data_IF_236818139372
#
_entry.id   IF_236818139372
#
_cell.length_a   1.000
_cell.length_b   1.000
_cell.length_c   1.000
_cell.angle_alpha   90.00
_cell.angle_beta   90.00
_cell.angle_gamma   90.00
#
_symmetry.space_group_name_H-M   'P 1'
#
loop_
_entity.id
_entity.type
_entity.pdbx_description
1 polymer ?
#
# COMPACT_ATOMS: atom_id res chain seq x y z
N UNK A 1 -35.42 -2.56 9.68
CA UNK A 1 -35.45 -4.25 9.14
C UNK A 1 -34.30 -4.84 7.69
N UNK A 2 -33.98 -4.41 7.41
CA UNK A 2 -33.12 -4.73 5.50
C UNK A 2 -32.70 -5.62 6.25
N UNK A 3 -33.24 -6.26 4.84
CA UNK A 3 -32.68 -8.24 4.64
C UNK A 3 -30.94 -7.57 4.29
N UNK A 4 -30.08 -8.08 4.88
CA UNK A 4 -28.78 -8.20 4.24
C UNK A 4 -29.23 -9.89 3.34
N UNK A 5 -28.94 -9.50 2.24
CA UNK A 5 -29.16 -10.16 1.27
C UNK A 5 -27.64 -11.58 1.40
N UNK A 6 -27.83 -12.13 1.37
CA UNK A 6 -26.43 -13.59 1.73
C UNK A 6 -26.10 -13.67 0.53
N UNK A 7 -24.95 -12.91 0.62
CA UNK A 7 -24.41 -13.40 -0.62
C UNK A 7 -23.57 -14.69 -0.68
N UNK A 8 -23.49 -15.90 -0.86
CA UNK A 8 -22.92 -17.11 -0.86
C UNK A 8 -21.38 -16.48 -0.84
N UNK A 9 -21.06 -16.56 0.72
CA UNK A 9 -19.53 -16.63 0.60
C UNK A 9 -18.93 -17.83 -0.14
N UNK A 10 -17.87 -17.37 -1.77
CA UNK A 10 -17.70 -18.40 -2.40
C UNK A 10 -17.03 -18.95 -1.18
N UNK A 11 -17.47 -20.69 -1.55
CA UNK A 11 -16.34 -21.29 -0.67
C UNK A 11 -15.00 -21.47 -1.60
N UNK A 12 -13.90 -20.92 -1.29
CA UNK A 12 -12.67 -20.99 -2.02
C UNK A 12 -12.22 -22.62 -2.31
N UNK A 13 -12.86 -23.23 -3.50
CA UNK A 13 -12.52 -24.14 -4.65
C UNK A 13 -11.44 -24.03 -5.39
N UNK A 14 -10.10 -24.18 -4.69
CA UNK A 14 -8.94 -24.55 -5.41
C UNK A 14 -9.33 -26.06 -5.84
N UNK A 15 -9.74 -25.94 -7.05
CA UNK A 15 -9.68 -27.28 -7.89
C UNK A 15 -8.26 -27.58 -8.45
N UNK A 16 -7.90 -28.15 -8.23
CA UNK A 16 -5.86 -28.90 -8.19
C UNK A 16 -5.89 -29.12 -9.86
N UNK A 17 -7.15 -29.51 -10.26
CA UNK A 17 -7.00 -29.56 -11.40
C UNK A 17 -7.38 -28.83 -12.63
N UNK A 18 -7.43 -27.14 -12.10
CA UNK A 18 -7.10 -26.09 -12.68
C UNK A 18 -6.34 -25.36 -13.76
N UNK A 19 -6.69 -24.89 -14.83
CA UNK A 19 -5.63 -24.73 -15.75
C UNK A 19 -5.41 -23.61 -14.78
N UNK A 20 -3.51 -23.30 -14.98
CA UNK A 20 -2.75 -22.17 -14.25
C UNK A 20 -3.21 -21.01 -14.78
N UNK A 21 -3.42 -19.85 -13.49
CA UNK A 21 -3.48 -18.20 -14.00
C UNK A 21 -3.01 -17.57 -12.98
N UNK A 22 -3.13 -16.48 -13.45
CA UNK A 22 -3.11 -14.91 -12.12
C UNK A 22 -4.09 -15.08 -10.84
N UNK A 23 -4.07 -15.72 -9.91
CA UNK A 23 -5.07 -15.17 -8.60
C UNK A 23 -4.59 -14.15 -7.73
N UNK A 24 -5.67 -13.20 -8.11
CA UNK A 24 -5.52 -11.78 -7.63
C UNK A 24 -6.26 -11.69 -6.25
N UNK A 25 -5.84 -11.62 -5.27
CA UNK A 25 -6.14 -11.58 -3.94
C UNK A 25 -6.27 -10.38 -2.92
N UNK A 26 -7.49 -10.34 -2.91
CA UNK A 26 -7.86 -8.96 -2.29
C UNK A 26 -9.00 -8.87 -1.17
N UNK A 27 -9.62 -7.83 -1.02
CA UNK A 27 -10.91 -7.51 -0.13
C UNK A 27 -11.64 -6.56 -0.83
N UNK A 28 -10.95 -5.56 -1.99
CA UNK A 28 -11.51 -4.18 -2.68
C UNK A 28 -12.36 -4.63 -3.78
N UNK A 29 -12.92 -5.29 -4.50
CA UNK A 29 -13.30 -4.86 -5.72
C UNK A 29 -13.63 -3.89 -6.45
N UNK A 30 -13.71 -2.53 -5.67
CA UNK A 30 -13.72 -1.25 -6.71
C UNK A 30 -12.65 -1.27 -7.21
N UNK A 31 -11.70 -1.58 -6.68
CA UNK A 31 -10.08 -1.39 -7.04
C UNK A 31 -9.63 -2.37 -8.00
N UNK A 32 -10.66 -3.63 -8.09
CA UNK A 32 -10.23 -4.48 -9.46
C UNK A 32 -10.44 -3.88 -10.68
N UNK A 33 -11.25 -3.38 -11.03
CA UNK A 33 -11.40 -3.28 -12.97
C UNK A 33 -10.39 -2.60 -14.11
N UNK A 34 -9.61 -1.48 -12.98
CA UNK A 34 -8.44 -1.03 -14.46
C UNK A 34 -7.38 -2.61 -14.59
N UNK A 35 -6.98 -3.97 -13.62
CA UNK A 35 -6.36 -4.85 -13.37
C UNK A 35 -7.11 -5.61 -14.24
N UNK A 36 -8.61 -5.80 -14.26
CA UNK A 36 -9.13 -7.09 -14.99
C UNK A 36 -8.80 -6.37 -16.29
N UNK A 37 -9.09 -5.44 -16.85
CA UNK A 37 -9.42 -4.73 -18.19
C UNK A 37 -7.64 -5.38 -18.85
N UNK A 38 -6.75 -4.33 -17.92
CA UNK A 38 -5.26 -5.20 -18.29
C UNK A 38 -5.01 -6.66 -18.15
N UNK A 39 -5.39 -7.05 -17.48
CA UNK A 39 -5.25 -8.99 -17.80
C UNK A 39 -5.98 -9.45 -19.29
N UNK A 40 -7.29 -8.50 -19.55
CA UNK A 40 -7.73 -8.99 -20.65
C UNK A 40 -6.94 -8.65 -22.20
N UNK A 41 -6.74 -7.35 -21.51
CA UNK A 41 -5.84 -6.62 -22.85
C UNK A 41 -5.20 -7.77 -23.41
N UNK A 42 -4.26 -8.02 -22.47
CA UNK A 42 -2.84 -8.96 -22.74
C UNK A 42 -3.56 -10.45 -22.86
N UNK A 43 -4.39 -10.77 -22.52
CA UNK A 43 -5.27 -12.39 -22.70
C UNK A 43 -4.18 -12.92 -21.74
N UNK A 44 -3.99 -12.64 -20.38
CA UNK A 44 -3.69 -13.41 -19.32
C UNK A 44 -4.70 -13.94 -18.77
N UNK A 45 -4.85 -15.01 -18.27
CA UNK A 45 -5.64 -15.99 -17.63
C UNK A 45 -5.83 -15.79 -15.99
N UNK A 46 -6.87 -14.79 -15.61
CA UNK A 46 -6.83 -14.31 -14.07
C UNK A 46 -7.86 -14.78 -13.90
N UNK A 47 -8.31 -15.31 -12.03
CA UNK A 47 -9.10 -15.22 -11.28
C UNK A 47 -9.38 -13.87 -10.24
N UNK A 48 -9.97 -13.48 -10.07
CA UNK A 48 -10.38 -12.70 -8.46
C UNK A 48 -10.51 -13.58 -7.54
N UNK A 49 -10.09 -13.16 -7.02
CA UNK A 49 -10.24 -14.06 -5.30
C UNK A 49 -10.34 -13.02 -4.05
N UNK A 50 -11.75 -12.89 -3.25
CA UNK A 50 -12.07 -12.14 -2.64
C UNK A 50 -11.61 -12.36 -1.30
N UNK A 51 -11.18 -12.01 -0.54
CA UNK A 51 -10.58 -12.87 0.85
C UNK A 51 -10.80 -11.92 1.82
N UNK A 52 -12.40 -12.10 2.05
CA UNK A 52 -13.32 -11.15 3.28
C UNK A 52 -13.80 -12.55 4.22
N UNK A 53 -13.47 -13.49 3.65
CA UNK A 53 -13.95 -14.97 4.83
C UNK A 53 -13.39 -16.47 4.19
N UNK A 54 -13.84 -17.53 4.56
CA UNK A 54 -13.75 -18.46 3.82
C UNK A 54 -12.75 -19.70 4.68
N UNK A 55 -12.19 -20.63 4.13
CA UNK A 55 -11.90 -21.44 4.35
C UNK A 55 -10.71 -21.88 3.68
N UNK A 56 -9.59 -22.48 4.28
CA UNK A 56 -8.32 -23.28 3.23
C UNK A 56 -8.78 -24.93 3.63
N UNK A 57 -8.18 -25.89 3.16
CA UNK A 57 -7.66 -27.66 3.93
C UNK A 57 -6.52 -27.25 3.50
N UNK A 58 -5.48 -27.43 4.66
CA UNK A 58 -3.86 -27.38 4.98
C UNK A 58 -3.35 -28.89 3.92
N UNK A 59 -4.41 -29.36 4.06
CA UNK A 59 -4.11 -30.91 3.59
C UNK A 59 -3.80 -30.96 1.66
N UNK A 60 -4.97 -29.70 1.13
CA UNK A 60 -5.05 -29.62 0.06
C UNK A 60 -4.40 -28.65 -0.69
N UNK A 61 -3.65 -29.60 -1.55
CA UNK A 61 -2.68 -28.50 -2.75
C UNK A 61 -3.54 -27.23 -3.41
N UNK A 62 -3.22 -26.17 -3.25
CA UNK A 62 -3.44 -24.68 -3.74
C UNK A 62 -3.70 -25.06 -5.54
N UNK A 63 -4.38 -24.71 -6.27
CA UNK A 63 -4.69 -24.00 -7.73
C UNK A 63 -3.29 -23.99 -7.88
N UNK A 64 -2.71 -24.45 -9.48
CA UNK A 64 -1.56 -24.03 -9.62
C UNK A 64 -1.84 -22.63 -9.90
N UNK A 65 -0.56 -21.94 -10.09
CA UNK A 65 -0.27 -20.36 -10.88
C UNK A 65 0.38 -19.29 -9.88
N UNK A 66 0.02 -18.22 -10.08
CA UNK A 66 0.90 -17.18 -9.57
C UNK A 66 0.30 -16.32 -8.35
N UNK A 67 0.10 -16.30 -7.11
CA UNK A 67 -0.55 -15.67 -6.46
C UNK A 67 -0.31 -14.27 -6.29
N UNK A 68 -0.79 -13.12 -6.27
CA UNK A 68 -0.58 -11.63 -6.11
C UNK A 68 -1.73 -11.04 -5.00
N UNK A 69 -1.05 -10.67 -4.34
CA UNK A 69 -1.62 -9.68 -3.21
C UNK A 69 -1.67 -8.81 -3.56
N UNK A 70 -3.32 -7.94 -2.87
CA UNK A 70 -3.64 -6.79 -3.29
C UNK A 70 -4.41 -6.71 -1.47
N UNK A 71 -3.46 -6.96 -0.56
CA UNK A 71 -3.87 -6.51 0.68
C UNK A 71 -4.26 -5.35 0.92
N UNK A 72 -4.53 -4.50 1.67
CA UNK A 72 -4.99 -3.09 1.77
C UNK A 72 -4.13 -2.68 3.18
N UNK A 73 -3.68 -1.77 4.07
CA UNK A 73 -3.20 -1.51 5.08
C UNK A 73 -4.57 -1.22 5.66
N UNK A 74 -4.86 -0.67 4.69
CA UNK A 74 -7.01 0.09 5.09
C UNK A 74 -8.06 -0.86 5.30
N UNK A 75 -7.86 -1.75 5.05
CA UNK A 75 -9.50 -2.87 5.28
C UNK A 75 -10.22 -2.87 6.37
N UNK A 76 -9.56 -2.75 7.43
CA UNK A 76 -10.19 -2.24 8.85
C UNK A 76 -11.52 -1.26 8.22
N UNK A 77 -11.17 -0.20 7.15
CA UNK A 77 -12.12 0.94 7.58
C UNK A 77 -13.07 0.49 6.71
N UNK A 78 -13.18 -0.58 5.89
CA UNK A 78 -14.80 -1.04 5.11
C UNK A 78 -15.15 -2.82 5.71
N UNK A 79 -15.44 -2.72 6.99
CA UNK A 79 -15.14 -3.81 7.68
C UNK A 79 -14.61 -4.96 7.76
N UNK A 80 -13.47 -4.65 6.69
CA UNK A 80 -12.38 -6.15 6.60
C UNK A 80 -11.56 -6.56 7.74
N UNK A 81 -11.73 -5.81 8.92
CA UNK A 81 -10.99 -5.81 10.57
C UNK A 81 -10.03 -7.52 9.93
N UNK A 82 -10.46 -8.21 9.58
CA UNK A 82 -9.89 -9.56 9.92
C UNK A 82 -8.94 -10.18 8.81
N UNK A 83 -9.56 -9.06 7.43
CA UNK A 83 -8.94 -9.84 5.90
C UNK A 83 -7.04 -9.91 6.27
N UNK A 84 -6.38 -9.12 7.44
CA UNK A 84 -4.77 -8.97 7.66
C UNK A 84 -4.34 -10.50 8.05
N UNK A 85 -5.00 -10.94 8.75
CA UNK A 85 -5.18 -12.66 9.67
C UNK A 85 -5.46 -13.25 8.47
N UNK A 86 -6.27 -14.04 7.30
CA UNK A 86 -6.61 -14.15 6.68
C UNK A 86 -5.74 -14.26 5.38
N UNK A 87 -5.11 -13.04 5.75
CA UNK A 87 -3.75 -13.02 3.91
C UNK A 87 -2.91 -13.74 4.49
N UNK A 88 -2.11 -13.94 5.79
CA UNK A 88 -1.11 -14.23 6.58
C UNK A 88 -1.67 -15.33 6.39
N UNK A 89 -2.15 -16.24 6.77
CA UNK A 89 -2.44 -17.91 6.93
C UNK A 89 -2.69 -18.12 5.53
N UNK A 90 -3.41 -17.68 4.23
CA UNK A 90 -3.58 -17.99 2.93
C UNK A 90 -2.02 -17.94 2.49
N UNK A 91 -1.52 -17.15 2.93
CA UNK A 91 -0.51 -16.88 1.90
C UNK A 91 0.84 -17.51 2.51
N UNK A 92 0.92 -18.21 4.33
CA UNK A 92 1.95 -18.71 4.13
C UNK A 92 1.18 -20.32 4.23
N UNK A 93 0.13 -20.83 3.76
CA UNK A 93 -0.40 -22.24 3.13
C UNK A 93 0.22 -22.38 1.54
N UNK A 94 -0.16 -21.06 0.79
CA UNK A 94 0.38 -20.91 -0.28
C UNK A 94 2.18 -21.11 -0.56
N UNK A 95 2.97 -20.47 0.23
CA UNK A 95 3.93 -20.74 0.17
C UNK A 95 4.87 -22.21 0.74
N UNK A 96 3.83 -22.69 1.89
CA UNK A 96 4.32 -23.97 2.17
C UNK A 96 4.15 -25.17 1.10
N UNK A 97 3.40 -24.55 0.30
CA UNK A 97 2.88 -25.95 -0.43
C UNK A 97 3.71 -25.12 -1.99
N UNK A 98 4.83 -24.47 -1.97
CA UNK A 98 5.61 -24.13 -2.74
C UNK A 98 5.02 -22.81 -4.35
N UNK A 99 3.84 -22.22 -3.99
CA UNK A 99 3.16 -21.43 -4.98
C UNK A 99 4.01 -20.23 -5.38
N UNK A 100 3.77 -19.55 -5.96
CA UNK A 100 4.64 -18.24 -6.56
C UNK A 100 3.56 -17.25 -6.20
N UNK A 101 4.02 -16.55 -4.85
CA UNK A 101 3.30 -15.81 -3.95
C UNK A 101 4.13 -14.40 -4.65
N UNK A 102 3.47 -13.26 -5.75
CA UNK A 102 3.80 -11.84 -5.90
C UNK A 102 3.33 -10.77 -4.12
N UNK A 103 4.42 -10.26 -3.73
CA UNK A 103 3.58 -9.72 -2.08
C UNK A 103 3.30 -10.92 -1.04
N UNK A 104 4.46 -11.77 -1.21
CA UNK A 104 3.78 -12.69 -0.27
C UNK A 104 3.83 -12.06 1.33
N UNK A 105 4.21 -13.01 2.52
CA UNK A 105 4.03 -13.10 3.58
C UNK A 105 4.57 -11.77 4.24
N UNK A 106 6.43 -11.56 3.68
CA UNK A 106 6.96 -11.38 4.20
C UNK A 106 6.57 -9.46 3.78
N UNK A 107 6.40 -9.47 2.65
CA UNK A 107 5.26 -8.06 1.57
C UNK A 107 4.34 -7.62 2.73
N UNK A 108 3.76 -8.54 3.21
CA UNK A 108 2.16 -8.22 4.35
C UNK A 108 2.51 -7.28 5.00
N UNK A 109 3.52 -7.77 5.87
CA UNK A 109 3.85 -7.08 6.54
C UNK A 109 4.26 -5.91 6.68
N UNK A 110 5.26 -5.21 5.68
CA UNK A 110 5.59 -4.29 5.31
C UNK A 110 4.01 -3.43 4.88
N UNK A 111 3.24 -3.95 4.03
CA UNK A 111 2.28 -3.61 3.88
C UNK A 111 1.08 -3.01 5.12
N UNK A 112 1.49 -3.45 6.23
CA UNK A 112 0.25 -2.80 6.97
C UNK A 112 1.28 -2.70 8.56
N UNK A 113 2.40 -2.27 8.20
CA UNK A 113 3.37 -1.60 9.45
C UNK A 113 4.60 -0.53 8.86
N UNK A 114 4.12 0.58 9.28
CA UNK A 114 4.86 2.29 8.56
C UNK A 114 6.12 1.75 9.70
N UNK A 115 6.29 0.99 10.72
CA UNK A 115 7.47 0.87 11.70
C UNK A 115 8.37 -0.20 10.82
N UNK A 116 7.98 -1.02 10.32
CA UNK A 116 9.08 -2.07 9.51
C UNK A 116 9.23 -1.07 8.61
N UNK A 117 8.34 -0.11 7.54
CA UNK A 117 8.67 0.42 6.23
C UNK A 117 10.02 1.15 6.68
N UNK A 118 10.01 2.14 7.97
CA UNK A 118 10.72 3.16 8.25
C UNK A 118 12.18 2.05 8.85
N UNK A 119 11.97 1.15 9.68
CA UNK A 119 13.38 0.24 9.70
C UNK A 119 14.28 -0.20 8.53
N UNK A 120 13.75 -0.50 7.32
CA UNK A 120 13.81 -1.10 6.47
C UNK A 120 14.59 0.34 5.37
N UNK A 121 14.03 1.07 5.16
CA UNK A 121 14.38 3.07 4.77
C UNK A 121 15.68 2.83 5.59
N UNK A 122 15.84 3.44 6.99
CA UNK A 122 16.80 3.73 7.38
C UNK A 122 17.94 2.44 7.52
N UNK A 123 18.13 1.09 7.02
CA UNK A 123 18.84 0.22 7.21
C UNK A 123 19.56 0.73 5.86
N UNK A 124 18.96 0.87 4.62
CA UNK A 124 19.08 1.38 3.38
C UNK A 124 19.83 2.23 3.14
N UNK A 125 19.66 3.23 4.24
CA UNK A 125 20.81 4.63 4.21
C UNK A 125 19.59 5.55 3.43
N UNK A 126 18.15 5.52 3.53
CA UNK A 126 17.39 6.40 3.16
C UNK A 126 16.83 7.34 4.08
N UNK A 127 16.72 8.77 4.10
CA UNK A 127 16.87 9.45 4.79
C UNK A 127 15.28 9.78 4.97
N UNK A 128 14.56 9.18 6.54
CA UNK A 128 13.21 9.21 6.92
C UNK A 128 12.85 10.00 7.92
N UNK A 129 11.50 10.36 8.49
CA UNK A 129 10.84 11.24 9.30
C UNK A 129 11.28 10.88 10.59
N UNK A 130 12.07 11.56 11.32
CA UNK A 130 12.31 11.28 12.62
C UNK A 130 10.64 11.21 13.47
N UNK A 131 10.39 9.78 13.82
CA UNK A 131 9.44 9.16 14.55
C UNK A 131 9.45 8.20 15.92
N UNK A 132 8.21 8.91 16.21
CA UNK A 132 8.32 7.27 17.66
C UNK A 132 7.40 6.83 17.62
N UNK A 133 6.95 5.67 17.63
CA UNK A 133 5.89 4.87 17.83
C UNK A 133 5.74 4.67 18.98
N UNK A 134 4.52 4.50 19.77
CA UNK A 134 3.66 4.10 21.11
C UNK A 134 2.61 3.39 20.82
N UNK A 135 2.93 2.61 21.64
CA UNK A 135 2.01 1.69 22.06
C UNK A 135 0.68 1.35 22.97
N UNK A 136 -0.42 1.90 22.95
CA UNK A 136 -1.41 2.29 23.60
C UNK A 136 -1.48 4.22 23.92
N UNK A 137 -2.49 4.40 24.41
CA UNK A 137 -2.65 5.66 24.68
C UNK A 137 -1.90 6.75 25.86
N UNK A 138 -1.51 5.82 27.30
CA UNK A 138 -1.03 6.54 28.01
C UNK A 138 0.25 7.38 28.12
N UNK A 139 1.39 6.94 27.09
CA UNK A 139 2.20 7.73 27.17
C UNK A 139 2.14 8.29 25.70
N UNK A 140 1.21 8.60 24.96
CA UNK A 140 1.10 9.84 23.93
C UNK A 140 1.77 10.98 24.30
N UNK A 141 0.78 11.86 25.95
CA UNK A 141 1.44 12.83 26.26
C UNK A 141 2.90 13.26 26.18
N UNK A 142 3.16 12.06 27.08
CA UNK A 142 4.66 12.55 27.62
C UNK A 142 5.59 11.85 26.52
N UNK A 143 5.42 11.14 25.16
CA UNK A 143 6.11 11.02 24.42
C UNK A 143 6.12 12.11 23.57
N UNK A 144 4.97 12.96 23.29
CA UNK A 144 5.04 14.09 22.11
C UNK A 144 5.95 15.10 22.82
N UNK A 145 6.33 15.35 23.55
CA UNK A 145 7.23 16.59 24.05
C UNK A 145 8.91 16.00 23.54
N UNK A 146 9.02 14.89 22.84
CA UNK A 146 10.43 14.54 22.41
C UNK A 146 10.26 14.85 21.05
N UNK A 147 9.52 15.83 20.57
CA UNK A 147 9.10 16.08 19.03
C UNK A 147 9.24 17.71 19.49
N UNK A 148 9.86 18.73 17.97
CA UNK A 148 9.47 19.76 18.28
C UNK A 148 8.07 20.38 17.59
N UNK A 149 7.35 21.30 18.26
CA UNK A 149 5.84 21.42 17.33
C UNK A 149 6.31 22.43 15.98
N UNK A 150 5.43 22.21 14.84
CA UNK A 150 4.55 21.55 14.98
C UNK A 150 5.35 19.86 14.32
N UNK A 151 4.51 18.89 15.11
CA UNK A 151 4.18 17.52 14.86
C UNK A 151 3.25 16.89 14.05
N UNK A 152 3.13 15.91 13.48
CA UNK A 152 1.65 14.91 13.13
C UNK A 152 1.73 13.76 13.93
N UNK A 153 0.69 13.04 13.92
CA UNK A 153 0.44 11.76 14.65
C UNK A 153 0.05 10.58 13.02
N UNK A 154 -0.14 9.66 12.98
CA UNK A 154 -0.38 8.31 11.84
C UNK A 154 -0.73 7.41 12.63
N UNK A 155 -1.51 6.64 12.04
CA UNK A 155 -2.04 5.25 12.44
C UNK A 155 -0.81 4.16 12.11
N UNK A 156 0.00 3.25 12.75
CA UNK A 156 0.81 1.92 12.19
C UNK A 156 0.23 2.01 10.86
N UNK A 157 -0.92 0.94 11.23
CA UNK A 157 -1.58 0.03 9.99
C UNK A 157 -2.18 1.29 9.63
N UNK A 158 -2.17 1.81 8.41
CA UNK A 158 -3.32 2.41 7.89
C UNK A 158 -2.58 2.93 6.08
N UNK A 159 -3.52 3.83 5.65
CA UNK A 159 -3.57 4.38 4.11
C UNK A 159 -4.16 5.10 4.34
N UNK A 160 -4.51 5.74 3.04
CA UNK A 160 -5.86 6.89 2.65
C UNK A 160 -5.49 8.03 3.69
N UNK A 161 -4.21 8.41 4.62
CA UNK A 161 -4.23 9.59 5.68
C UNK A 161 -4.90 9.24 7.11
N UNK A 162 -5.16 7.84 7.25
CA UNK A 162 -6.33 8.15 8.30
C UNK A 162 -5.33 7.90 9.81
N UNK A 163 -5.71 8.40 10.63
CA UNK A 163 -4.78 9.39 11.63
C UNK A 163 -3.35 10.03 11.68
N UNK A 164 -3.63 10.59 10.31
CA UNK A 164 -3.00 11.81 10.14
C UNK A 164 -3.45 12.72 10.90
N UNK A 165 -3.22 13.62 11.99
CA UNK A 165 -3.53 14.95 12.28
C UNK A 165 -1.82 15.89 12.85
N UNK A 166 -2.33 16.96 12.47
CA UNK A 166 -0.64 18.30 12.59
C UNK A 166 -1.56 18.50 14.03
N UNK A 167 -0.35 19.13 14.91
CA UNK A 167 -0.60 19.82 15.87
C UNK A 167 0.55 20.85 16.17
N UNK A 168 0.05 21.76 16.67
CA UNK A 168 1.00 23.11 16.39
C UNK A 168 1.46 23.32 17.88
N UNK A 169 0.64 22.77 18.93
CA UNK A 169 0.82 22.78 19.88
C UNK A 169 0.84 21.55 20.84
N UNK A 170 1.25 20.83 22.11
CA UNK A 170 1.31 20.01 22.79
C UNK A 170 0.43 20.14 23.56
N UNK A 171 -0.47 21.02 24.17
CA UNK A 171 -1.90 21.54 24.81
C UNK A 171 -3.25 20.90 23.69
N UNK A 172 -2.90 21.40 22.74
CA UNK A 172 -4.01 20.57 21.61
C UNK A 172 -3.58 19.37 21.52
N UNK A 173 -2.86 18.43 21.60
CA UNK A 173 -2.52 17.36 21.33
C UNK A 173 -2.75 16.35 22.56
N UNK A 174 -2.56 16.90 23.69
CA UNK A 174 -3.03 16.35 25.17
C UNK A 174 -4.60 16.54 25.22
N UNK A 175 -5.24 17.55 24.68
CA UNK A 175 -6.56 17.66 24.47
C UNK A 175 -7.11 16.72 23.81
N UNK A 176 -7.03 16.44 22.85
CA UNK A 176 -7.49 15.37 21.85
C UNK A 176 -7.03 14.15 22.35
N UNK A 177 -5.81 13.99 22.80
CA UNK A 177 -5.65 12.50 23.01
C UNK A 177 -7.10 11.61 24.33
N UNK A 178 -7.18 13.33 25.05
CA UNK A 178 -8.30 13.17 26.22
C UNK A 178 -9.67 12.98 25.65
N UNK A 179 -9.60 13.49 24.51
CA UNK A 179 -11.06 13.50 23.77
C UNK A 179 -11.45 12.13 23.58
N UNK A 180 -12.95 12.19 23.81
CA UNK A 180 -13.51 11.27 22.74
C UNK A 180 -13.81 10.87 21.38
N UNK A 181 -12.84 11.85 20.56
CA UNK A 181 -12.75 12.14 19.18
C UNK A 181 -11.37 11.38 18.85
N UNK A 182 -10.35 10.75 19.86
CA UNK A 182 -9.45 9.95 19.86
C UNK A 182 -9.26 8.47 19.57
N UNK A 183 -8.81 8.89 17.79
CA UNK A 183 -8.80 7.31 17.01
C UNK A 183 -8.32 6.61 16.85
N UNK A 184 -8.32 5.23 18.01
CA UNK A 184 -7.42 4.51 18.69
C UNK A 184 -7.16 3.98 16.55
N UNK A 185 -5.76 3.73 16.80
CA UNK A 185 -5.37 2.82 15.69
C UNK A 185 -5.78 1.19 15.87
N UNK A 186 -5.86 0.88 14.60
CA UNK A 186 -6.01 -0.88 14.21
C UNK A 186 -5.57 -1.97 15.38
N UNK A 187 -4.07 -1.43 15.42
CA UNK A 187 -3.17 -2.33 15.77
C UNK A 187 -2.52 -1.64 17.56
N UNK A 188 -3.03 -0.94 17.54
CA UNK A 188 -2.66 -0.35 19.23
C UNK A 188 -1.79 0.69 19.05
N UNK A 189 -0.84 0.95 17.74
CA UNK A 189 0.17 1.80 17.29
C UNK A 189 -0.14 3.27 16.97
N UNK A 190 0.55 4.20 17.61
CA UNK A 190 0.35 6.04 17.17
C UNK A 190 1.86 5.85 16.70
N UNK A 191 1.96 6.45 15.76
CA UNK A 191 3.07 7.15 15.84
C UNK A 191 2.93 8.49 15.56
N UNK A 192 4.30 9.24 16.67
CA UNK A 192 4.66 10.91 16.09
C UNK A 192 5.31 10.72 15.24
N UNK A 193 5.44 11.73 14.61
CA UNK A 193 6.19 12.07 13.54
C UNK A 193 6.78 13.72 13.45
N UNK A 194 7.94 14.17 13.15
CA UNK A 194 8.55 15.57 12.77
C UNK A 194 7.32 15.78 11.48
N UNK A 195 7.36 16.82 11.67
CA UNK A 195 6.20 18.00 10.65
C UNK A 195 7.39 18.29 9.70
N UNK A 196 7.22 17.62 8.38
CA UNK A 196 8.32 17.94 7.23
C UNK A 196 7.71 19.27 6.37
N UNK A 197 8.38 20.32 6.10
CA UNK A 197 7.96 20.89 5.26
C UNK A 197 8.25 20.81 3.92
N UNK A 198 7.62 20.26 2.67
CA UNK A 198 8.00 20.53 1.15
C UNK A 198 8.56 21.58 1.24
N UNK A 199 9.47 21.62 0.00
CA UNK A 199 10.27 22.61 -1.19
C UNK A 199 9.01 23.67 -1.69
N UNK A 200 7.94 22.53 -2.10
CA UNK A 200 7.11 22.46 -2.94
C UNK A 200 6.34 22.16 -2.63
N UNK A 201 4.54 22.60 -2.73
CA UNK A 201 3.53 21.96 -2.24
C UNK A 201 2.74 20.85 -3.24
N UNK A 202 3.73 19.85 -2.74
CA UNK A 202 3.27 18.38 -3.81
C UNK A 202 4.87 17.31 -3.01
N UNK A 203 4.05 16.20 -3.23
CA UNK A 203 4.82 15.42 -2.72
C UNK A 203 5.14 13.96 -3.73
N UNK A 204 5.96 13.41 -3.72
CA UNK A 204 6.09 12.70 -5.40
C UNK A 204 6.20 11.11 -4.91
N UNK A 205 5.42 10.41 -5.72
CA UNK A 205 5.13 9.12 -5.61
C UNK A 205 5.71 8.20 -7.01
N UNK A 206 6.60 7.35 -6.72
CA UNK A 206 7.48 6.50 -7.76
C UNK A 206 7.05 5.31 -7.73
N UNK A 207 6.12 4.46 -9.01
CA UNK A 207 5.84 3.22 -8.95
C UNK A 207 6.97 2.47 -9.67
N UNK A 208 6.57 1.43 -9.18
CA UNK A 208 7.08 0.00 -9.56
C UNK A 208 6.78 -1.13 -9.78
N UNK A 209 6.96 -1.59 -10.52
CA UNK A 209 6.52 -3.24 -11.50
C UNK A 209 7.62 -3.97 -11.34
N UNK A 210 7.65 -5.42 -11.21
CA UNK A 210 9.11 -6.35 -10.94
C UNK A 210 9.96 -5.82 -10.59
N UNK A 211 9.93 -4.83 -9.57
CA UNK A 211 11.22 -4.07 -8.86
C UNK A 211 11.57 -3.06 -9.72
N UNK A 212 11.06 -2.58 -10.90
CA UNK A 212 11.62 -1.81 -12.13
C UNK A 212 10.88 -0.39 -11.99
N UNK A 213 11.27 0.18 -12.08
CA UNK A 213 10.62 2.00 -12.56
C UNK A 213 9.29 1.76 -13.56
N UNK A 214 8.55 2.24 -13.62
CA UNK A 214 7.53 2.77 -14.83
C UNK A 214 7.80 4.04 -14.50
N UNK A 215 6.86 4.89 -13.34
CA UNK A 215 6.81 6.19 -13.90
C UNK A 215 6.81 6.87 -12.24
N UNK A 216 6.59 8.25 -12.22
CA UNK A 216 6.60 9.49 -11.31
C UNK A 216 5.53 10.46 -11.29
N UNK A 217 4.65 10.52 -9.79
CA UNK A 217 3.80 11.26 -10.03
C UNK A 217 3.96 12.15 -8.89
N UNK A 218 3.55 13.43 -9.07
CA UNK A 218 3.65 15.06 -8.85
C UNK A 218 2.02 14.68 -7.87
N UNK A 219 1.69 14.64 -6.70
CA UNK A 219 0.47 14.79 -6.03
C UNK A 219 0.37 15.68 -4.94
N UNK A 220 -0.50 16.94 -5.71
CA UNK A 220 -0.53 18.52 -4.90
C UNK A 220 -1.17 18.48 -3.58
N UNK A 221 -0.40 18.82 -2.48
CA UNK A 221 -0.46 19.29 -1.07
C UNK A 221 -1.00 19.88 -0.79
N UNK A 222 -1.28 21.22 -1.84
CA UNK A 222 -1.83 22.65 -1.94
C UNK A 222 -3.50 22.79 -0.71
N UNK A 223 -3.87 22.10 -0.81
CA UNK A 223 -5.15 22.21 -0.05
C UNK A 223 -5.25 21.73 1.67
N UNK A 224 -4.21 21.21 1.86
CA UNK A 224 -3.61 21.08 3.22
C UNK A 224 -4.38 19.55 3.50
N UNK A 225 -4.39 18.86 2.42
CA UNK A 225 -5.12 17.36 2.64
C UNK A 225 -3.79 16.15 2.71
N UNK A 226 -4.12 15.64 3.76
CA UNK A 226 -2.87 14.56 3.51
C UNK A 226 -3.10 13.50 3.10
N UNK A 227 -4.74 13.70 2.48
CA UNK A 227 -5.40 12.34 1.98
C UNK A 227 -4.50 11.93 1.00
N UNK A 228 -3.49 10.97 0.36
CA UNK A 228 -2.67 11.08 -0.92
C UNK A 228 -3.53 9.84 -1.93
N UNK A 229 -4.83 9.69 -1.43
CA UNK A 229 -5.60 8.44 -2.45
C UNK A 229 -7.24 8.79 -2.51
N UNK A 230 -7.24 9.74 -3.42
CA UNK A 230 -8.75 9.55 -4.00
C UNK A 230 -9.24 8.85 -5.02
N UNK A 231 -8.67 7.24 -4.14
CA UNK A 231 -10.05 6.57 -5.45
C UNK A 231 -11.47 6.55 -4.95
N UNK A 232 -12.00 7.49 -4.01
CA UNK A 232 -13.50 7.54 -4.27
C UNK A 232 -13.99 8.94 -4.40
N UNK A 233 -13.50 9.77 -4.78
CA UNK A 233 -13.28 11.39 -5.12
C UNK A 233 -14.40 11.17 -6.37
N UNK A 234 -15.83 10.93 -6.06
CA UNK A 234 -16.46 11.32 -7.58
C UNK A 234 -16.75 12.64 -7.99
N UNK A 235 -16.21 13.81 -7.06
CA UNK A 235 -16.54 15.11 -7.40
C UNK A 235 -14.95 15.23 -7.94
N UNK A 236 -15.15 16.22 -9.53
CA UNK A 236 -13.69 16.56 -9.71
C UNK A 236 -13.08 17.47 -9.13
N UNK A 237 -12.29 18.08 -8.31
CA UNK A 237 -11.94 19.43 -7.90
C UNK A 237 -11.32 20.32 -9.52
N UNK A 238 -11.13 21.67 -9.46
CA UNK A 238 -11.00 21.99 -10.65
C UNK A 238 -9.13 21.98 -10.24
N UNK A 239 -9.03 21.57 -9.91
CA UNK A 239 -7.34 21.70 -9.57
C UNK A 239 -6.81 19.68 -9.92
N UNK A 240 -6.12 19.26 -10.85
CA UNK A 240 -5.88 18.15 -10.62
C UNK A 240 -4.87 17.64 -10.02
N UNK A 241 -4.70 17.14 -9.06
CA UNK A 241 -3.66 16.82 -7.71
C UNK A 241 -2.88 16.13 -8.44
N UNK A 242 -2.97 15.12 -9.57
CA UNK A 242 -1.91 14.60 -9.73
C UNK A 242 -1.40 14.43 -11.27
N UNK A 243 0.11 14.88 -11.89
CA UNK A 243 0.25 14.86 -12.81
C UNK A 243 1.84 13.94 -12.82
N UNK A 244 2.26 13.91 -14.04
CA UNK A 244 3.34 13.19 -14.15
C UNK A 244 4.76 13.61 -13.50
N UNK A 245 5.63 13.56 -13.58
CA UNK A 245 6.87 14.11 -13.12
C UNK A 245 7.99 13.58 -13.82
N UNK A 246 7.93 13.70 -14.85
CA UNK A 246 8.86 13.24 -16.07
C UNK A 246 10.32 13.74 -15.74
N UNK A 247 10.74 14.41 -15.04
CA UNK A 247 12.34 14.55 -14.49
C UNK A 247 12.63 13.18 -13.54
N UNK A 248 11.95 12.97 -13.08
CA UNK A 248 12.27 11.50 -12.25
C UNK A 248 12.17 10.21 -13.36
N UNK A 249 12.93 9.69 -13.90
CA UNK A 249 13.15 8.53 -14.67
C UNK A 249 14.11 7.40 -13.83
N UNK A 250 13.94 6.79 -14.89
CA UNK A 250 15.04 5.29 -14.32
C UNK A 250 16.54 5.26 -14.00
N UNK A 251 16.75 6.34 -14.38
CA UNK A 251 18.53 6.83 -14.68
C UNK A 251 18.35 7.54 -13.29
N UNK A 252 17.33 8.36 -12.66
CA UNK A 252 17.90 9.08 -11.53
C UNK A 252 17.93 8.35 -10.46
N UNK A 253 19.11 8.70 -9.53
CA UNK A 253 19.33 8.16 -8.76
C UNK A 253 19.06 7.72 -7.40
N UNK A 254 17.44 8.51 -6.77
CA UNK A 254 17.01 7.77 -6.36
C UNK A 254 16.40 6.74 -6.41
N UNK A 255 15.86 6.45 -7.88
CA UNK A 255 14.88 5.52 -8.48
C UNK A 255 16.01 4.18 -8.23
N UNK A 256 17.01 4.22 -8.48
CA UNK A 256 17.74 3.15 -8.77
C UNK A 256 18.50 2.62 -7.40
N UNK A 257 18.55 3.56 -6.38
CA UNK A 257 18.70 3.10 -4.88
C UNK A 257 17.09 2.26 -4.63
N UNK A 258 16.20 2.64 -5.19
CA UNK A 258 14.36 2.10 -4.65
C UNK A 258 14.12 0.90 -5.44
N UNK A 259 15.05 0.61 -6.37
CA UNK A 259 15.12 -0.68 -7.33
C UNK A 259 16.23 -2.19 -6.18
N UNK A 260 17.37 -0.96 -6.16
CA UNK A 260 18.02 -2.18 -4.65
C UNK A 260 17.48 -2.58 -3.44
N UNK A 261 16.99 -1.54 -2.74
CA UNK A 261 15.89 -1.45 -1.82
C UNK A 261 14.23 -2.84 -2.17
N UNK A 262 14.12 -2.55 -3.18
CA UNK A 262 12.88 -3.63 -3.49
C UNK A 262 13.39 -4.67 -3.69
N UNK A 263 14.56 -5.22 -4.60
CA UNK A 263 15.30 -6.30 -4.80
C UNK A 263 15.88 -6.67 -3.41
N UNK A 264 16.06 -6.10 -2.51
CA UNK A 264 16.67 -6.92 -1.09
C UNK A 264 15.94 -6.94 -0.36
N UNK A 265 14.14 -6.52 -0.43
CA UNK A 265 12.98 -6.22 0.64
C UNK A 265 12.32 -7.59 0.05
N UNK A 266 12.59 -8.14 -1.16
CA UNK A 266 11.62 -9.07 -2.35
C UNK A 266 9.88 -8.29 -2.31
N UNK A 267 10.41 -7.29 -2.54
CA UNK A 267 9.03 -6.48 -3.31
C UNK A 267 9.10 -6.27 -4.26
N UNK A 268 7.81 -6.66 -5.06
CA UNK A 268 8.22 -6.51 -6.80
C UNK A 268 7.38 -5.63 -7.23
N UNK A 269 5.95 -5.34 -6.89
CA UNK A 269 5.38 -3.88 -6.77
C UNK A 269 4.98 -2.83 -5.66
N UNK A 270 5.35 -1.74 -5.75
CA UNK A 270 4.98 -0.74 -5.03
C UNK A 270 4.95 0.84 -5.19
N UNK A 271 4.30 1.40 -5.16
CA UNK A 271 4.22 3.12 -4.88
C UNK A 271 5.26 3.12 -3.59
N UNK A 272 6.09 4.07 -3.65
CA UNK A 272 7.42 4.87 -2.76
C UNK A 272 7.31 6.04 -2.85
N UNK A 273 6.79 6.90 -1.58
CA UNK A 273 6.21 8.04 -1.59
C UNK A 273 7.79 9.18 -0.76
N UNK A 274 7.86 10.03 -1.56
CA UNK A 274 9.03 11.14 -1.00
C UNK A 274 8.23 12.58 -0.82
N UNK A 275 9.32 13.83 -0.63
CA UNK A 275 9.72 14.95 -0.90
C UNK A 275 10.64 15.16 -0.02
N UNK A 276 11.01 16.57 -1.12
CA UNK A 276 12.21 16.73 -0.90
C UNK A 276 11.57 18.56 -0.01
N UNK A 277 12.42 18.38 1.34
CA UNK A 277 11.67 19.58 2.15
C UNK A 277 12.75 20.91 2.05
N UNK A 278 12.23 21.59 2.76
CA UNK A 278 12.40 23.59 2.54
C UNK A 278 13.83 23.40 3.36
N UNK A 279 14.68 22.04 3.70
CA UNK A 279 15.78 22.25 4.41
C UNK A 279 16.38 21.47 3.30
N UNK A 280 16.16 20.95 2.52
CA UNK A 280 17.15 20.48 1.03
C UNK A 280 17.21 18.63 1.33
N UNK A 281 16.34 18.46 1.88
CA UNK A 281 16.33 16.81 2.56
C UNK A 281 15.70 16.41 1.20
N UNK A 282 15.63 14.80 0.79
CA UNK A 282 15.04 14.50 0.13
C UNK A 282 14.77 13.10 1.49
N UNK A 283 13.27 13.07 2.19
CA UNK A 283 12.97 12.48 2.94
C UNK A 283 12.11 11.02 2.30
N UNK A 284 12.23 9.81 2.09
CA UNK A 284 11.38 8.75 1.85
C UNK A 284 10.56 8.57 3.19
N UNK A 285 8.79 8.23 2.90
CA UNK A 285 8.18 8.11 4.11
C UNK A 285 7.22 7.14 4.46
N UNK A 286 7.01 6.33 2.55
CA UNK A 286 5.60 5.70 2.70
C UNK A 286 6.08 4.53 1.74
N UNK A 287 5.89 2.83 1.92
CA UNK A 287 5.69 2.00 0.75
C UNK A 287 4.52 1.36 0.62
N UNK A 288 3.93 1.51 -0.55
CA UNK A 288 2.63 1.12 -0.46
C UNK A 288 2.74 -0.17 -1.34
N UNK A 289 2.57 -1.64 -0.65
CA UNK A 289 2.65 -2.37 -1.87
C UNK A 289 1.08 -3.39 -2.45
N UNK A 290 0.24 -2.74 -2.10
CA UNK A 290 -1.33 -2.37 -2.81
C UNK A 290 -1.61 -1.04 -3.31
N UNK A 291 -0.65 -0.73 -4.69
CA UNK A 291 -0.66 0.72 -5.47
C UNK A 291 -1.92 0.51 -6.07
N UNK A 292 -3.02 1.74 -6.82
CA UNK A 292 -3.92 1.90 -7.22
C UNK A 292 -3.07 3.10 -8.05
N UNK A 293 -3.37 3.32 -9.20
CA UNK A 293 -3.56 4.19 -10.42
C UNK A 293 -4.55 5.11 -10.07
N UNK A 294 -4.25 6.42 -10.22
CA UNK A 294 -4.99 7.69 -10.88
C UNK A 294 -5.44 7.50 -12.41
N UNK A 295 -6.22 7.79 -12.92
CA UNK A 295 -7.09 7.34 -14.49
C UNK A 295 -6.76 8.34 -15.87
N UNK A 296 -6.15 9.65 -15.14
CA UNK A 296 -5.87 10.99 -15.35
C UNK A 296 -4.55 10.83 -15.88
N UNK A 297 -3.57 10.46 -15.10
CA UNK A 297 -2.06 9.93 -14.94
C UNK A 297 -1.95 8.84 -15.82
N UNK A 298 -2.86 8.07 -15.86
CA UNK A 298 -2.87 6.62 -17.06
C UNK A 298 -3.25 6.66 -18.42
N UNK A 299 -3.83 8.04 -18.42
CA UNK A 299 -4.15 8.58 -19.68
C UNK A 299 -2.82 9.00 -20.53
N UNK A 300 -1.96 9.43 -19.89
CA UNK A 300 -0.75 10.23 -20.30
C UNK A 300 0.40 9.53 -19.89
N UNK A 301 0.57 8.55 -19.27
CA UNK A 301 1.78 7.84 -18.69
C UNK A 301 2.40 7.30 -19.94
N UNK A 302 3.70 6.78 -20.02
CA UNK A 302 4.39 6.53 -20.94
C UNK A 302 4.09 4.88 -21.16
N UNK A 303 3.83 4.65 -19.92
CA UNK A 303 3.29 3.32 -19.84
C UNK A 303 2.31 2.78 -18.67
N UNK A 304 1.60 1.89 -18.77
CA UNK A 304 0.65 1.65 -18.12
C UNK A 304 0.64 1.32 -17.18
N UNK A 305 0.29 1.63 -15.62
CA UNK A 305 0.67 0.83 -14.41
C UNK A 305 -0.14 -0.51 -14.02
N UNK A 306 -1.11 -0.74 -14.59
CA UNK A 306 -2.33 -1.47 -14.68
C UNK A 306 -1.42 -3.13 -15.89
N UNK A 307 -1.03 -2.20 -16.86
CA UNK A 307 -0.86 -2.91 -18.06
C UNK A 307 0.56 -3.45 -17.65
N UNK A 308 1.59 -2.84 -17.04
CA UNK A 308 2.85 -3.27 -16.70
C UNK A 308 2.67 -4.52 -15.36
N UNK A 309 1.59 -4.27 -14.22
CA UNK A 309 1.62 -5.16 -13.58
C UNK A 309 1.05 -6.87 -14.29
N UNK A 310 0.35 -6.45 -15.12
CA UNK A 310 -0.32 -7.53 -16.05
C UNK A 310 0.37 -8.40 -17.35
N UNK A 311 1.45 -7.40 -17.72
CA UNK A 311 2.47 -8.28 -18.54
C UNK A 311 3.39 -8.97 -16.88
N UNK A 312 3.62 -8.45 -16.35
CA UNK A 312 4.82 -9.15 -15.15
C UNK A 312 4.03 -10.58 -14.27
N UNK A 313 2.90 -10.09 -14.10
CA UNK A 313 2.20 -11.43 -13.79
C UNK A 313 1.96 -12.56 -15.04
N UNK A 314 1.54 -12.12 -15.86
CA UNK A 314 1.46 -13.01 -17.35
C UNK A 314 2.90 -13.58 -17.76
N UNK A 315 4.17 -13.04 -17.61
CA UNK A 315 5.55 -13.41 -17.46
C UNK A 315 5.61 -14.55 -16.94
N UNK A 316 5.75 -14.03 -15.26
CA UNK A 316 5.82 -15.19 -14.28
C UNK A 316 4.70 -16.61 -14.21
N UNK A 317 3.88 -16.17 -14.65
CA UNK A 317 2.42 -17.46 -15.02
C UNK A 317 3.26 -18.04 -16.49
N UNK A 318 3.69 -17.43 -17.37
CA UNK A 318 4.63 -18.07 -18.43
C UNK A 318 5.49 -19.37 -17.93
N UNK A 319 6.12 -18.85 -17.00
CA UNK A 319 7.55 -19.50 -16.38
C UNK A 319 7.11 -20.68 -15.41
N UNK A 320 6.00 -20.18 -14.76
CA UNK A 320 5.76 -21.17 -13.95
C UNK A 320 4.89 -22.82 -15.05
N UNK A 321 4.52 -22.31 -16.26
CA UNK A 321 4.18 -23.63 -16.95
C UNK A 321 4.95 -24.05 -17.70
N UNK A 322 6.30 -23.22 -18.04
CA UNK A 322 7.12 -23.89 -18.96
C UNK A 322 8.05 -24.96 -18.00
N UNK A 323 8.18 -24.94 -16.52
CA UNK A 323 8.58 -25.89 -15.80
C UNK A 323 8.00 -27.05 -15.33
#
# INVERSE_FOLDING_TARGET
MTSVEDHPVAAWSFATDAEPRVHVVHENPDWFPPFEAAFRAQGVSFQEVLLTGGSIDLDAEPAPGVYWSRLSASAHTRDHARTKEFTRAVFAWLEGWGRRVVGGTGVVELEVSKVAQHALLRRHGFDVPRTLAVFGREDLPARARELEVPFITKHNQGGKGLGVRRFDTHEDFDAYVASPEFEEPADGTTLLQEFLRSAEPFVTRAEFVGGRFVYAVRVDTSAGSFELCPADACEVPEVVPFALREEITAEHPLVRRYEELLAAAGVEIAGIEFMETADGRTVTYDINTNTNYNPAVEAVAPRSGPGEIARYLGDLLRAETSS
#
